data_IF_064931104307
#
_entry.id   IF_064931104307
#
_cell.length_a   1.000
_cell.length_b   1.000
_cell.length_c   1.000
_cell.angle_alpha   90.00
_cell.angle_beta   90.00
_cell.angle_gamma   90.00
#
_symmetry.space_group_name_H-M   'P 1'
#
loop_
_entity.id
_entity.type
_entity.pdbx_description
1 polymer ?
#
# COMPACT_ATOMS: atom_id res chain seq x y z
N UNK A 1 3.68 24.72 35.75
CA UNK A 1 3.09 24.58 34.05
C UNK A 1 3.48 23.31 33.42
N UNK A 2 2.42 22.35 33.42
CA UNK A 2 2.36 21.18 33.25
C UNK A 2 2.29 21.10 31.67
N UNK A 3 2.99 20.27 30.90
CA UNK A 3 3.57 20.19 29.80
C UNK A 3 2.41 19.15 29.44
N UNK A 4 1.05 19.61 28.51
CA UNK A 4 0.05 18.28 27.72
C UNK A 4 0.98 18.25 26.80
N UNK A 5 1.71 17.04 26.92
CA UNK A 5 1.88 16.15 25.93
C UNK A 5 0.97 15.83 25.36
N UNK A 6 0.59 16.67 23.69
CA UNK A 6 -0.36 16.20 22.76
C UNK A 6 0.19 15.11 22.18
N UNK A 7 -0.45 13.92 23.02
CA UNK A 7 -0.49 12.61 22.53
C UNK A 7 -1.01 12.76 21.16
N UNK A 8 -0.27 13.00 20.14
CA UNK A 8 -0.79 12.64 18.55
C UNK A 8 -0.68 10.80 18.61
N UNK A 9 -2.10 10.39 18.42
CA UNK A 9 -2.57 9.25 18.35
C UNK A 9 -2.75 9.21 16.74
N UNK A 10 -1.24 8.31 16.35
CA UNK A 10 -0.70 8.02 15.32
C UNK A 10 -1.82 7.16 14.66
N UNK A 11 -2.72 6.93 13.70
CA UNK A 11 -3.52 5.77 13.24
C UNK A 11 -2.82 5.14 12.63
N UNK A 12 -2.40 3.95 13.24
CA UNK A 12 -1.39 2.80 12.78
C UNK A 12 -2.45 1.73 11.38
N UNK A 13 -3.54 2.51 10.79
CA UNK A 13 -4.64 1.78 10.05
C UNK A 13 -4.22 2.44 8.65
N UNK A 14 -5.00 2.01 7.67
CA UNK A 14 -4.86 2.43 6.68
C UNK A 14 -3.75 2.55 5.15
N UNK A 15 -3.86 2.84 3.71
CA UNK A 15 -3.14 2.72 3.18
C UNK A 15 -1.76 3.72 3.45
N UNK A 16 -2.16 5.26 3.82
CA UNK A 16 -1.21 6.17 4.12
C UNK A 16 -0.16 6.22 5.04
N UNK A 17 -0.58 5.33 6.23
CA UNK A 17 -0.18 5.77 7.86
C UNK A 17 1.20 5.74 8.21
N UNK A 18 1.27 4.77 6.86
CA UNK A 18 3.16 3.87 6.88
C UNK A 18 4.14 5.22 6.40
N UNK A 19 3.14 6.09 5.56
CA UNK A 19 4.24 6.72 4.79
C UNK A 19 3.75 8.61 5.31
N UNK A 20 2.46 8.78 6.39
CA UNK A 20 2.66 9.57 6.99
C UNK A 20 3.62 9.71 8.20
N UNK A 21 4.15 8.47 8.69
CA UNK A 21 4.60 8.21 10.11
C UNK A 21 6.19 8.59 8.95
N UNK A 22 6.45 7.76 8.00
CA UNK A 22 7.78 8.33 7.25
C UNK A 22 8.27 9.81 6.80
N UNK A 23 7.27 10.51 6.87
CA UNK A 23 7.28 11.98 6.51
C UNK A 23 7.58 12.77 7.78
N UNK A 24 6.93 12.31 8.97
CA UNK A 24 7.42 12.30 10.42
C UNK A 24 9.14 12.05 10.95
N UNK A 25 9.28 11.17 10.31
CA UNK A 25 10.58 10.61 10.66
C UNK A 25 10.54 9.98 12.03
N UNK A 26 9.10 9.56 12.22
CA UNK A 26 8.71 8.98 13.85
C UNK A 26 8.19 7.18 13.14
N UNK A 27 8.27 6.37 13.80
CA UNK A 27 7.96 4.93 13.40
C UNK A 27 6.49 4.48 14.87
N UNK A 28 6.17 3.57 14.02
CA UNK A 28 4.32 3.52 15.18
C UNK A 28 4.61 2.96 16.62
N UNK A 29 5.83 2.65 16.61
CA UNK A 29 5.90 2.55 18.68
C UNK A 29 6.26 4.40 19.20
N UNK A 30 6.84 5.21 18.04
CA UNK A 30 7.02 6.79 18.56
C UNK A 30 8.61 6.60 18.50
N UNK A 31 9.44 5.84 17.93
CA UNK A 31 11.15 6.08 18.36
C UNK A 31 11.33 6.69 16.73
N UNK A 32 12.21 7.73 16.78
CA UNK A 32 12.83 7.81 15.24
C UNK A 32 13.62 7.07 14.46
N UNK A 33 13.35 7.08 13.15
CA UNK A 33 13.14 6.25 12.63
C UNK A 33 15.21 6.61 11.67
N UNK A 34 15.92 5.93 11.37
CA UNK A 34 17.06 6.30 11.60
C UNK A 34 17.54 7.30 10.38
N UNK A 35 18.47 8.25 10.35
CA UNK A 35 18.95 8.74 9.04
C UNK A 35 19.27 8.12 7.92
N UNK A 36 20.19 7.06 7.80
CA UNK A 36 20.28 6.07 6.82
C UNK A 36 19.36 5.40 6.12
N UNK A 37 18.32 4.79 6.64
CA UNK A 37 17.07 4.58 6.59
C UNK A 37 16.31 5.51 5.38
N UNK A 38 16.01 6.75 6.06
CA UNK A 38 15.17 7.51 5.54
C UNK A 38 16.05 7.86 4.08
N UNK A 39 17.33 8.56 4.37
CA UNK A 39 18.09 8.97 2.84
C UNK A 39 17.68 7.95 1.87
N UNK A 40 18.00 6.46 2.30
CA UNK A 40 17.77 5.30 1.30
C UNK A 40 16.68 5.51 0.73
N UNK A 41 15.38 5.46 1.68
CA UNK A 41 14.29 5.25 1.56
C UNK A 41 13.88 6.36 0.26
N UNK A 42 14.14 7.89 0.79
CA UNK A 42 13.81 8.93 0.02
C UNK A 42 14.61 9.05 -1.64
N UNK A 43 15.86 8.12 -1.24
CA UNK A 43 16.27 8.03 -2.72
C UNK A 43 15.98 7.39 -3.62
N UNK A 44 15.22 6.16 -3.21
CA UNK A 44 14.52 5.13 -4.29
C UNK A 44 13.42 5.45 -4.73
N UNK A 45 12.38 6.40 -3.90
CA UNK A 45 11.28 7.10 -3.96
C UNK A 45 11.70 8.03 -5.14
N UNK A 46 12.69 8.83 -5.44
CA UNK A 46 12.94 9.65 -6.08
C UNK A 46 13.26 9.06 -7.55
N UNK A 47 13.93 7.86 -7.09
CA UNK A 47 13.87 6.79 -8.77
C UNK A 47 12.47 6.72 -9.73
N UNK A 48 11.21 5.77 -8.37
CA UNK A 48 10.46 5.68 -8.81
C UNK A 48 9.18 6.70 -9.17
N UNK A 49 9.42 7.88 -8.88
CA UNK A 49 8.92 8.94 -8.86
C UNK A 49 9.05 9.61 -10.63
N UNK A 50 10.19 9.11 -11.27
CA UNK A 50 10.80 9.53 -12.58
C UNK A 50 9.80 8.34 -13.52
N UNK A 51 9.38 7.50 -13.05
CA UNK A 51 8.60 6.36 -13.57
C UNK A 51 7.42 6.79 -14.58
N UNK A 52 7.50 6.11 -15.98
CA UNK A 52 6.08 6.32 -16.65
C UNK A 52 5.48 5.50 -16.17
N UNK A 53 3.98 5.62 -15.74
CA UNK A 53 2.68 5.55 -15.29
C UNK A 53 2.08 3.92 -16.50
N UNK A 54 1.67 3.11 -16.68
CA UNK A 54 0.87 2.45 -17.37
C UNK A 54 -0.36 2.83 -17.25
N UNK A 55 -0.92 4.30 -16.70
CA UNK A 55 -2.25 4.59 -16.62
C UNK A 55 -3.19 4.62 -15.74
N UNK A 56 -4.41 5.03 -15.13
CA UNK A 56 -4.48 5.28 -13.97
C UNK A 56 -5.70 3.67 -13.81
N UNK A 57 -6.37 3.76 -15.10
CA UNK A 57 -7.30 2.46 -15.07
C UNK A 57 -6.68 0.96 -15.07
N UNK A 58 -5.19 0.54 -15.23
CA UNK A 58 -4.52 -0.21 -15.30
C UNK A 58 -3.78 -0.73 -14.02
N UNK A 59 -3.59 0.44 -13.63
CA UNK A 59 -3.43 0.88 -12.09
C UNK A 59 -3.88 0.61 -10.60
N UNK A 60 -5.72 1.54 -11.02
CA UNK A 60 -6.74 0.79 -10.75
C UNK A 60 -6.89 -1.09 -10.51
N UNK A 61 -6.91 -1.27 -11.32
CA UNK A 61 -6.87 -3.17 -11.77
C UNK A 61 -5.61 -3.72 -10.79
N UNK A 62 -4.72 -3.28 -10.89
CA UNK A 62 -3.32 -3.94 -10.20
C UNK A 62 -3.53 -3.94 -9.10
N UNK A 63 -4.04 -2.82 -8.24
CA UNK A 63 -4.10 -2.43 -6.90
C UNK A 63 -5.28 -3.17 -6.49
N UNK A 64 -6.60 -3.36 -7.03
CA UNK A 64 -8.14 -3.94 -6.33
C UNK A 64 -7.55 -5.54 -6.38
N UNK A 65 -6.56 -5.81 -7.35
CA UNK A 65 -6.22 -7.48 -7.33
C UNK A 65 -5.06 -7.79 -6.36
N UNK A 66 -4.27 -6.68 -6.45
CA UNK A 66 -3.29 -7.47 -5.26
C UNK A 66 -3.71 -6.80 -3.39
N UNK A 67 -4.48 -6.35 -3.60
CA UNK A 67 -5.22 -5.91 -2.39
C UNK A 67 -6.45 -7.04 -1.82
N UNK A 68 -7.40 -7.13 -2.56
CA UNK A 68 -8.29 -7.46 -2.55
C UNK A 68 -8.00 -9.13 -2.93
N UNK A 69 -7.54 -9.57 -3.29
CA UNK A 69 -7.10 -11.31 -2.95
C UNK A 69 -6.74 -11.61 -1.41
N UNK A 70 -5.84 -10.48 -0.82
CA UNK A 70 -5.69 -10.52 0.57
C UNK A 70 -7.32 -10.71 1.80
N UNK A 71 -8.09 -10.49 1.32
CA UNK A 71 -9.59 -10.76 1.93
C UNK A 71 -10.36 -10.75 1.58
N UNK A 72 -10.71 -11.15 0.07
CA UNK A 72 -11.80 -11.59 -0.88
C UNK A 72 -11.39 -12.74 -1.50
N UNK A 73 -12.13 -13.77 -1.15
CA UNK A 73 -12.19 -15.27 -1.93
C UNK A 73 -12.07 -15.13 -3.79
N UNK A 74 -11.55 -15.68 -4.34
CA UNK A 74 -11.43 -15.88 -5.66
C UNK A 74 -12.52 -15.74 -6.40
N UNK A 75 -13.37 -16.62 -6.60
CA UNK A 75 -14.52 -16.56 -7.26
C UNK A 75 -15.48 -15.14 -7.04
N UNK A 76 -15.13 -14.56 -5.78
CA UNK A 76 -16.23 -12.86 -5.40
C UNK A 76 -15.31 -12.19 -5.98
N UNK A 77 -13.91 -11.88 -6.16
CA UNK A 77 -13.04 -11.12 -6.74
C UNK A 77 -13.32 -10.59 -8.32
N UNK A 78 -13.13 -12.30 -8.72
CA UNK A 78 -13.29 -12.42 -10.34
C UNK A 78 -14.38 -11.53 -10.65
N UNK A 79 -15.73 -12.26 -10.19
CA UNK A 79 -17.00 -11.36 -10.22
C UNK A 79 -16.69 -9.65 -10.54
N UNK A 80 -16.48 -9.30 -8.87
CA UNK A 80 -16.33 -7.79 -8.90
C UNK A 80 -15.21 -7.02 -10.02
N UNK A 81 -14.77 -7.63 -10.37
CA UNK A 81 -13.71 -7.06 -11.54
C UNK A 81 -14.56 -6.89 -13.01
N UNK A 82 -14.85 -8.31 -12.89
CA UNK A 82 -15.80 -8.22 -14.37
C UNK A 82 -17.20 -7.03 -14.32
N UNK A 83 -17.80 -7.04 -13.14
CA UNK A 83 -19.02 -6.16 -12.87
C UNK A 83 -18.50 -4.60 -12.92
N UNK A 84 -17.36 -4.37 -12.48
CA UNK A 84 -16.84 -3.08 -12.95
C UNK A 84 -15.98 -2.92 -14.03
N UNK A 85 -16.21 -3.87 -14.93
CA UNK A 85 -15.61 -3.58 -16.42
C UNK A 85 -14.49 -3.85 -16.44
N UNK A 86 -13.62 -4.62 -15.65
CA UNK A 86 -12.52 -4.58 -15.45
C UNK A 86 -11.72 -6.23 -16.46
N UNK A 87 -10.72 -6.69 -16.70
CA UNK A 87 -10.59 -8.22 -17.10
C UNK A 87 -10.73 -8.54 -16.21
N UNK A 88 -11.34 -9.84 -16.15
CA UNK A 88 -11.14 -11.15 -15.03
C UNK A 88 -9.83 -11.18 -14.65
N UNK A 89 -9.45 -12.05 -13.18
CA UNK A 89 -8.39 -12.62 -12.81
C UNK A 89 -7.47 -13.60 -14.10
N UNK A 90 -6.13 -12.90 -13.95
CA UNK A 90 -5.40 -13.39 -14.74
C UNK A 90 -4.86 -15.38 -14.48
N UNK A 91 -4.50 -16.11 -15.09
CA UNK A 91 -4.16 -17.28 -14.64
C UNK A 91 -3.14 -17.64 -13.58
N UNK A 92 -1.84 -16.08 -14.00
CA UNK A 92 -0.60 -15.62 -13.37
C UNK A 92 -1.09 -15.20 -12.01
N UNK A 93 -2.02 -14.61 -11.69
CA UNK A 93 -2.83 -13.59 -10.88
C UNK A 93 -3.23 -14.86 -9.73
N UNK A 94 -4.29 -15.49 -10.54
CA UNK A 94 -4.65 -16.91 -9.79
C UNK A 94 -3.50 -17.61 -9.03
N UNK A 95 -2.58 -17.95 -9.54
CA UNK A 95 -1.50 -18.74 -9.01
C UNK A 95 -0.58 -17.98 -7.96
N UNK A 96 -0.73 -16.68 -8.30
CA UNK A 96 0.46 -16.07 -7.59
C UNK A 96 -0.34 -15.83 -6.28
N UNK A 97 -1.50 -15.36 -6.23
CA UNK A 97 -2.16 -15.08 -4.65
C UNK A 97 -3.10 -16.22 -4.18
N UNK A 98 -3.58 -17.14 -4.90
CA UNK A 98 -4.51 -17.92 -4.59
C UNK A 98 -4.10 -19.23 -4.74
N UNK A 99 -2.76 -19.46 -5.16
CA UNK A 99 -2.20 -21.06 -5.18
C UNK A 99 -1.69 -21.92 -4.18
N UNK A 100 -1.32 -20.95 -3.50
CA UNK A 100 -0.36 -21.29 -2.20
C UNK A 100 -1.08 -21.47 -0.96
N UNK A 101 -2.72 -21.23 -1.13
CA UNK A 101 -3.49 -21.89 0.14
C UNK A 101 -3.82 -22.99 0.28
#
# INVERSE_FOLDING_TARGET
MTAETNEVKQTTKGADAVDEAIAQGIDFDGSPIPPAKLELYQKVMALEANRQRSGVSNTMRSRIVRIGAKHIPQPELDKMLVDAGFAPLKEKEVAFFYGGK
#
